data_IF_604403840326
#
_entry.id   IF_604403840326
#
_cell.length_a   1.000
_cell.length_b   1.000
_cell.length_c   1.000
_cell.angle_alpha   90.00
_cell.angle_beta   90.00
_cell.angle_gamma   90.00
#
_symmetry.space_group_name_H-M   'P 1'
#
loop_
_entity.id
_entity.type
_entity.pdbx_description
1 polymer ?
#
# COMPACT_ATOMS: atom_id res chain seq x y z
N UNK A 1 1.10 -0.50 -17.85
CA UNK A 1 2.52 0.19 -16.37
C UNK A 1 3.64 -0.66 -17.24
N UNK A 2 4.42 -0.40 -18.04
CA UNK A 2 5.88 -0.61 -18.41
C UNK A 2 6.87 -0.72 -17.34
N UNK A 3 6.90 0.56 -16.22
CA UNK A 3 7.79 0.22 -14.82
C UNK A 3 7.69 -0.97 -14.43
N UNK A 4 6.80 -2.03 -14.32
CA UNK A 4 6.00 -3.47 -14.12
C UNK A 4 6.22 -4.67 -14.59
N UNK A 5 6.69 -4.49 -16.36
CA UNK A 5 6.59 -5.05 -17.37
C UNK A 5 7.40 -6.36 -16.66
N UNK A 6 6.73 -7.87 -16.75
CA UNK A 6 7.79 -8.74 -16.69
C UNK A 6 7.20 -9.42 -15.08
N UNK A 7 6.65 -8.50 -14.16
CA UNK A 7 6.99 -8.53 -12.71
C UNK A 7 6.01 -9.61 -12.38
N UNK A 8 6.34 -10.55 -11.57
CA UNK A 8 5.33 -11.43 -10.99
C UNK A 8 4.96 -10.35 -9.67
N UNK A 9 3.61 -10.94 -9.42
CA UNK A 9 2.85 -10.58 -7.97
C UNK A 9 2.51 -11.46 -7.59
N UNK A 10 1.91 -11.45 -6.17
CA UNK A 10 1.06 -12.40 -5.87
C UNK A 10 -0.31 -11.54 -4.93
N UNK A 11 -1.21 -11.62 -4.84
CA UNK A 11 -2.44 -10.68 -4.84
C UNK A 11 -3.40 -11.37 -4.29
N UNK A 12 -4.84 -10.58 -3.71
CA UNK A 12 -5.65 -11.26 -3.24
C UNK A 12 -6.63 -10.99 -4.19
N UNK A 13 -7.86 -12.10 -3.81
CA UNK A 13 -8.55 -11.94 -4.90
C UNK A 13 -9.67 -11.07 -4.97
N UNK A 14 -10.70 -10.29 -5.97
CA UNK A 14 -11.66 -9.53 -5.51
C UNK A 14 -12.77 -10.62 -4.44
N UNK A 15 -13.80 -9.89 -3.63
CA UNK A 15 -14.54 -10.19 -2.72
C UNK A 15 -13.96 -10.94 -1.93
N UNK A 16 -13.24 -11.54 -2.00
CA UNK A 16 -12.58 -12.56 -0.75
C UNK A 16 -12.29 -11.98 0.57
N UNK A 17 -12.47 -12.73 1.24
CA UNK A 17 -12.35 -12.33 2.53
C UNK A 17 -10.14 -12.66 3.05
N UNK A 18 -9.99 -11.65 3.43
CA UNK A 18 -8.40 -12.09 4.39
C UNK A 18 -8.64 -13.02 5.87
N UNK A 19 -9.73 -13.46 6.25
CA UNK A 19 -10.20 -14.79 6.90
C UNK A 19 -9.89 -15.77 6.65
N UNK A 20 -10.20 -16.12 5.67
CA UNK A 20 -10.37 -17.22 4.70
C UNK A 20 -9.25 -17.76 3.56
N UNK A 21 -8.06 -16.55 3.57
CA UNK A 21 -6.83 -16.97 3.18
C UNK A 21 -5.87 -18.10 3.54
N UNK A 22 -6.06 -18.23 4.94
CA UNK A 22 -5.35 -19.68 5.45
C UNK A 22 -6.35 -20.79 5.62
N UNK A 23 -7.93 -20.89 5.21
CA UNK A 23 -8.29 -22.28 4.61
C UNK A 23 -8.10 -22.23 3.34
N UNK A 24 -8.33 -21.52 2.49
CA UNK A 24 -8.04 -22.18 1.30
C UNK A 24 -7.04 -21.04 0.26
N UNK A 25 -5.69 -21.13 -0.04
CA UNK A 25 -4.84 -19.98 -0.23
C UNK A 25 -5.34 -19.76 -1.84
N UNK A 26 -5.40 -21.13 -2.29
CA UNK A 26 -5.36 -21.16 -4.01
C UNK A 26 -6.64 -20.71 -4.30
N UNK A 27 -8.50 -20.74 -3.21
CA UNK A 27 -9.32 -19.81 -3.41
C UNK A 27 -9.32 -18.29 -3.54
N UNK A 28 -8.39 -17.66 -3.18
CA UNK A 28 -8.07 -16.50 -2.53
C UNK A 28 -7.14 -15.44 -2.84
N UNK A 29 -5.99 -16.09 -3.25
CA UNK A 29 -5.17 -15.39 -3.91
C UNK A 29 -4.71 -15.86 -5.01
N UNK A 30 -3.98 -15.43 -5.51
CA UNK A 30 -3.45 -15.60 -7.19
C UNK A 30 -1.84 -15.32 -6.98
N UNK A 31 -1.36 -15.59 -8.53
CA UNK A 31 -0.17 -15.06 -8.64
C UNK A 31 -0.03 -14.96 -10.05
N UNK A 32 0.01 -13.52 -10.27
CA UNK A 32 -0.31 -13.06 -11.82
C UNK A 32 1.58 -12.13 -12.19
N UNK A 33 1.63 -12.53 -13.30
CA UNK A 33 2.70 -11.88 -14.20
C UNK A 33 2.21 -10.49 -15.24
N UNK A 34 2.63 -9.83 -14.55
CA UNK A 34 2.55 -8.33 -16.24
C UNK A 34 2.92 -9.04 -17.11
N UNK A 35 2.30 -8.47 -18.03
CA UNK A 35 2.62 -8.42 -20.12
C UNK A 35 3.93 -8.04 -19.88
N UNK A 36 4.59 -8.43 -21.37
CA UNK A 36 6.17 -8.07 -21.76
C UNK A 36 5.81 -6.03 -22.15
N UNK A 37 4.87 -5.75 -22.03
CA UNK A 37 4.40 -4.45 -22.62
C UNK A 37 3.69 -3.76 -21.20
N UNK A 38 3.89 -4.25 -19.96
CA UNK A 38 2.42 -4.17 -19.11
C UNK A 38 1.48 -3.35 -19.40
N UNK A 39 0.54 -3.77 -20.53
CA UNK A 39 -0.54 -3.87 -21.16
C UNK A 39 -2.00 -4.27 -20.30
N UNK A 40 -1.31 -5.87 -19.82
CA UNK A 40 -1.97 -6.47 -19.24
C UNK A 40 -1.51 -7.62 -18.21
N UNK A 41 -2.12 -8.70 -17.63
CA UNK A 41 -1.44 -9.69 -16.77
C UNK A 41 -2.13 -11.20 -17.47
N UNK A 42 -0.98 -12.02 -16.85
CA UNK A 42 -1.56 -13.16 -16.84
C UNK A 42 -1.72 -13.98 -15.15
N UNK A 43 -2.88 -14.45 -14.86
CA UNK A 43 -2.82 -15.55 -13.99
C UNK A 43 -2.06 -16.80 -14.20
N UNK A 44 -0.99 -16.96 -13.26
CA UNK A 44 -0.18 -17.90 -13.17
C UNK A 44 -0.79 -19.08 -12.01
N UNK A 45 -1.02 -18.74 -11.48
CA UNK A 45 -1.93 -20.06 -10.35
C UNK A 45 -2.76 -19.05 -9.23
N UNK A 46 -3.98 -19.56 -8.60
CA UNK A 46 -4.61 -19.29 -7.99
C UNK A 46 -6.08 -18.67 -8.35
N UNK A 47 -6.66 -17.88 -7.61
CA UNK A 47 -7.61 -17.64 -8.38
C UNK A 47 -8.70 -18.38 -8.79
N UNK A 48 -8.90 -19.51 -8.45
CA UNK A 48 -10.00 -20.54 -8.71
C UNK A 48 -11.40 -20.00 -8.75
N UNK A 49 -11.85 -20.79 -9.86
CA UNK A 49 -13.82 -20.50 -9.47
C UNK A 49 -13.85 -19.64 -10.42
N UNK A 50 -12.87 -19.08 -11.28
CA UNK A 50 -12.92 -17.60 -12.26
C UNK A 50 -12.88 -16.39 -11.47
N UNK A 51 -12.26 -16.69 -10.45
CA UNK A 51 -12.13 -15.37 -9.57
C UNK A 51 -10.97 -14.58 -10.27
N UNK A 52 -10.86 -13.12 -10.12
CA UNK A 52 -10.10 -11.94 -10.59
C UNK A 52 -9.48 -11.49 -9.36
N UNK A 53 -8.24 -10.93 -9.43
CA UNK A 53 -7.40 -10.18 -8.96
C UNK A 53 -8.15 -8.87 -8.25
N UNK A 54 -8.19 -8.30 -7.02
CA UNK A 54 -8.59 -7.20 -5.94
C UNK A 54 -9.15 -6.52 -7.60
N UNK A 55 -10.34 -5.83 -7.13
CA UNK A 55 -11.27 -4.73 -7.99
C UNK A 55 -10.03 -3.43 -7.94
N UNK A 56 -9.49 -3.40 -6.69
CA UNK A 56 -8.25 -2.15 -6.55
C UNK A 56 -6.91 -2.32 -7.48
N UNK A 57 -6.92 -3.30 -8.00
CA UNK A 57 -5.37 -3.61 -8.57
C UNK A 57 -4.66 -2.58 -9.17
N UNK A 58 -5.59 -2.27 -9.98
CA UNK A 58 -4.83 -0.82 -11.12
C UNK A 58 -4.31 0.47 -9.81
N UNK A 59 -4.97 0.71 -8.32
CA UNK A 59 -4.59 1.54 -7.57
C UNK A 59 -3.04 0.67 -6.86
N UNK A 60 -3.11 -0.61 -6.40
CA UNK A 60 -2.37 -0.96 -5.92
C UNK A 60 -0.95 -0.91 -7.15
N UNK A 61 -0.59 -1.38 -8.38
CA UNK A 61 0.18 -1.39 -9.48
C UNK A 61 0.90 0.49 -9.39
N UNK A 62 -0.35 1.57 -9.64
CA UNK A 62 0.37 3.01 -9.73
C UNK A 62 0.81 3.06 -8.51
N UNK A 63 0.46 3.06 -7.34
CA UNK A 63 1.33 2.68 -6.33
C UNK A 63 2.62 1.88 -5.85
N UNK A 64 2.21 0.86 -6.70
CA UNK A 64 4.09 0.38 -6.77
C UNK A 64 4.79 0.65 -7.35
N UNK A 65 4.02 1.19 -8.79
CA UNK A 65 5.06 1.59 -9.51
C UNK A 65 5.76 3.09 -9.08
N UNK A 66 5.46 3.91 -8.44
CA UNK A 66 5.91 5.13 -7.80
C UNK A 66 6.77 5.04 -6.35
N UNK A 67 6.22 3.52 -5.63
CA UNK A 67 7.37 2.73 -4.69
C UNK A 67 8.81 2.51 -4.90
N UNK A 68 8.53 1.42 -6.53
CA UNK A 68 9.85 1.17 -7.16
C UNK A 68 10.90 2.49 -7.40
N UNK A 69 10.23 3.72 -7.96
CA UNK A 69 10.66 4.73 -8.23
C UNK A 69 11.48 5.34 -7.08
N UNK A 70 10.75 5.57 -5.72
CA UNK A 70 10.77 6.54 -4.78
C UNK A 70 12.27 5.83 -3.63
N UNK A 71 11.91 4.46 -3.52
CA UNK A 71 13.35 3.42 -3.02
C UNK A 71 14.00 2.69 -4.08
N UNK A 72 14.19 2.84 -5.17
CA UNK A 72 15.01 1.80 -5.72
C UNK A 72 15.23 0.65 -5.85
N UNK A 73 13.31 0.17 -5.67
CA UNK A 73 12.95 -1.38 -5.66
C UNK A 73 13.17 -1.98 -4.16
N UNK A 74 13.47 -1.30 -3.48
CA UNK A 74 13.29 -1.50 -1.88
C UNK A 74 11.48 -1.78 -1.12
N UNK A 75 11.00 -1.12 -1.79
CA UNK A 75 9.36 -1.56 -1.38
C UNK A 75 8.92 -2.39 -2.39
N UNK A 76 8.08 -3.41 -2.10
CA UNK A 76 7.79 -4.68 -2.42
C UNK A 76 6.29 -5.22 -1.71
N UNK A 77 5.13 -4.25 -1.58
CA UNK A 77 4.41 -4.76 -0.77
C UNK A 77 3.37 -3.63 -0.43
N UNK A 78 2.30 -3.25 -1.42
CA UNK A 78 1.18 -2.33 -0.77
C UNK A 78 0.07 -2.99 -0.37
N UNK A 79 -0.57 -3.02 0.97
CA UNK A 79 -1.01 -3.34 2.28
C UNK A 79 -2.46 -2.37 2.59
N UNK A 80 -3.62 -2.73 1.51
CA UNK A 80 -4.78 -2.31 2.01
C UNK A 80 -5.84 -2.53 3.16
N UNK A 81 -5.92 -1.93 4.12
CA UNK A 81 -7.21 -2.51 5.13
C UNK A 81 -8.18 -1.57 5.77
N UNK A 82 -9.03 -1.85 6.27
CA UNK A 82 -9.82 -1.10 7.11
C UNK A 82 -9.29 -0.87 8.57
N UNK A 83 -8.61 0.14 9.01
CA UNK A 83 -8.16 0.01 9.93
C UNK A 83 -8.85 1.38 11.13
N UNK A 84 -9.72 0.33 11.99
CA UNK A 84 -10.49 0.84 12.31
C UNK A 84 -10.71 2.25 13.34
N UNK A 85 -9.71 2.81 14.22
CA UNK A 85 -9.42 3.57 14.79
C UNK A 85 -9.05 4.73 14.24
N UNK A 86 -7.90 4.55 12.79
CA UNK A 86 -7.63 5.31 11.97
C UNK A 86 -8.54 5.95 11.09
N UNK A 87 -9.55 5.22 10.46
CA UNK A 87 -11.20 5.65 10.15
C UNK A 87 -12.13 6.66 11.33
N UNK A 88 -12.00 6.14 12.22
CA UNK A 88 -12.67 6.83 13.59
C UNK A 88 -11.83 8.26 13.25
N UNK A 89 -10.86 8.47 13.60
CA UNK A 89 -9.99 9.83 13.59
C UNK A 89 -10.31 10.32 12.49
N UNK A 90 -10.35 10.09 11.25
CA UNK A 90 -10.86 11.24 9.71
C UNK A 90 -12.21 11.68 9.84
N UNK A 91 -13.18 11.35 11.09
CA UNK A 91 -14.11 12.35 11.66
C UNK A 91 -14.39 13.46 12.66
N UNK A 92 -12.81 12.98 12.91
CA UNK A 92 -12.65 14.50 14.49
C UNK A 92 -11.60 14.97 14.35
N UNK A 93 -10.55 14.15 13.33
CA UNK A 93 -9.57 15.06 13.20
C UNK A 93 -9.91 16.07 11.98
N UNK A 94 -9.08 16.93 11.60
CA UNK A 94 -8.88 17.87 9.95
C UNK A 94 -7.72 16.89 9.21
N UNK A 95 -8.61 16.72 8.50
CA UNK A 95 -7.92 15.68 6.97
C UNK A 95 -6.58 16.30 6.45
N UNK A 96 -5.92 16.87 7.20
CA UNK A 96 -4.05 17.45 6.73
C UNK A 96 -3.06 16.40 7.16
N UNK A 97 -2.35 16.22 6.30
CA UNK A 97 -1.35 15.58 6.31
C UNK A 97 -0.33 15.94 7.48
N UNK A 98 0.44 16.85 8.00
CA UNK A 98 0.88 17.39 8.87
C UNK A 98 0.15 17.22 10.59
N UNK A 99 -1.12 17.47 10.33
CA UNK A 99 -2.22 16.81 11.93
C UNK A 99 -2.14 15.81 11.92
N UNK A 100 -2.41 15.24 10.96
CA UNK A 100 -3.06 13.15 11.30
C UNK A 100 -1.53 12.97 11.87
N UNK A 101 -0.63 13.32 10.94
CA UNK A 101 0.82 12.86 10.99
C UNK A 101 1.19 12.93 12.50
N UNK A 102 0.96 14.63 13.48
CA UNK A 102 1.43 14.83 14.45
C UNK A 102 0.94 14.12 15.46
N UNK A 103 -0.10 13.82 14.96
CA UNK A 103 -1.35 13.21 16.29
C UNK A 103 -0.96 11.79 16.72
N UNK A 104 -0.66 10.96 15.52
CA UNK A 104 0.08 9.83 15.43
C UNK A 104 1.28 9.67 16.22
N UNK A 105 2.20 10.69 16.16
CA UNK A 105 3.33 10.63 16.65
C UNK A 105 2.99 10.66 18.26
N UNK A 106 2.07 11.50 18.72
CA UNK A 106 1.74 11.66 20.35
C UNK A 106 1.36 11.07 20.71
N UNK A 107 0.84 9.81 20.18
CA UNK A 107 -0.10 8.93 20.47
C UNK A 107 0.67 7.33 20.79
N UNK A 108 2.51 7.40 20.52
CA UNK A 108 3.07 6.81 20.62
C UNK A 108 4.31 6.83 19.87
N UNK A 109 5.20 6.47 20.93
CA UNK A 109 6.55 7.22 20.36
C UNK A 109 7.62 6.62 19.51
N UNK A 110 7.00 5.39 19.36
CA UNK A 110 7.18 4.49 18.08
C UNK A 110 6.96 5.03 16.78
N UNK A 111 5.82 5.68 16.65
CA UNK A 111 5.62 6.13 15.59
C UNK A 111 6.40 7.49 14.87
N UNK A 112 7.14 7.93 15.72
CA UNK A 112 8.62 9.36 15.32
C UNK A 112 9.22 8.57 14.55
N UNK A 113 9.76 6.94 14.91
CA UNK A 113 11.38 6.36 13.91
C UNK A 113 10.07 5.56 13.20
N UNK A 114 9.30 4.91 13.15
CA UNK A 114 8.69 4.13 12.02
C UNK A 114 7.91 5.48 10.74
N UNK A 115 7.74 6.23 11.08
CA UNK A 115 7.12 7.16 10.26
C UNK A 115 7.53 8.44 10.15
N UNK A 116 9.12 8.78 9.78
CA UNK A 116 9.66 10.36 9.79
C UNK A 116 9.48 11.27 9.14
N UNK A 117 7.59 11.27 8.71
CA UNK A 117 7.50 11.63 6.95
C UNK A 117 7.79 13.26 7.13
N UNK A 118 7.74 14.19 8.08
CA UNK A 118 8.13 15.80 8.03
C UNK A 118 9.16 15.90 9.13
N UNK A 119 10.43 15.23 9.41
CA UNK A 119 11.84 16.29 10.28
C UNK A 119 12.43 16.80 8.98
N UNK A 120 12.54 16.05 7.30
CA UNK A 120 12.92 16.69 6.42
C UNK A 120 12.78 18.07 5.65
N UNK A 121 11.97 18.78 5.83
CA UNK A 121 10.81 20.35 5.34
C UNK A 121 11.31 21.10 6.54
N UNK A 122 11.15 20.92 7.85
CA UNK A 122 10.64 21.97 8.14
C UNK A 122 12.19 22.20 10.00
N UNK A 123 13.29 21.68 9.42
CA UNK A 123 14.73 21.89 10.08
C UNK A 123 14.86 23.29 8.86
N UNK A 124 14.38 23.56 8.36
CA UNK A 124 15.47 24.65 7.76
C UNK A 124 14.88 26.44 7.71
N UNK A 125 13.73 26.11 8.43
CA UNK A 125 13.03 27.65 8.51
C UNK A 125 12.57 28.01 9.84
N UNK A 126 13.46 27.22 10.98
CA UNK A 126 13.47 27.65 11.95
C UNK A 126 14.65 28.44 13.32
N UNK A 127 15.82 28.66 12.53
CA UNK A 127 16.70 29.02 13.03
C UNK A 127 17.06 30.79 12.72
N UNK A 128 15.98 31.78 13.04
CA UNK A 128 15.78 33.29 12.98
C UNK A 128 14.75 33.72 13.75
N UNK A 129 15.16 33.46 15.08
CA UNK A 129 14.62 34.28 16.39
C UNK A 129 14.88 34.26 17.50
N UNK A 130 16.53 34.92 17.97
CA UNK A 130 16.77 34.92 19.14
C UNK A 130 17.99 36.08 18.97
#
# INVERSE_FOLDING_TARGET
MPTLANQPFIVTGSGKFFRNVQLDPAANLGVVKVDSDGAGYHILWGLTEDAVPTSELPAHFLSHSERIKLTGGKDRVIMHCHATNLIALTYVLENHSDLFTRKLWEGSTECLGGLPGWRRHSAVDGAGHR
#
